data_IF_684239503655
#
_entry.id   IF_684239503655
#
_cell.length_a   1.000
_cell.length_b   1.000
_cell.length_c   1.000
_cell.angle_alpha   90.00
_cell.angle_beta   90.00
_cell.angle_gamma   90.00
#
_symmetry.space_group_name_H-M   'P 1'
#
loop_
_entity.id
_entity.type
_entity.pdbx_description
1 polymer ?
#
# COMPACT_ATOMS: atom_id res chain seq x y z
N UNK A 1 4.03 9.69 -16.14
CA UNK A 1 3.98 9.87 -15.08
C UNK A 1 5.51 10.82 -14.71
N UNK A 2 5.66 12.02 -14.42
CA UNK A 2 7.27 13.07 -14.41
C UNK A 2 7.17 13.09 -12.96
N UNK A 3 8.80 12.80 -12.38
CA UNK A 3 9.47 12.17 -11.07
C UNK A 3 8.92 13.42 -10.60
N UNK A 4 8.93 13.28 -8.74
CA UNK A 4 8.98 14.39 -8.04
C UNK A 4 10.06 15.51 -8.03
N UNK A 5 11.20 15.16 -8.65
CA UNK A 5 12.57 15.65 -8.67
C UNK A 5 12.47 16.80 -9.69
N UNK A 6 11.52 16.32 -10.98
CA UNK A 6 11.76 17.03 -12.43
C UNK A 6 10.94 18.51 -12.33
N UNK A 7 9.69 18.12 -10.96
CA UNK A 7 8.69 19.14 -11.64
C UNK A 7 9.51 20.86 -10.90
N UNK A 8 10.63 20.45 -10.02
CA UNK A 8 11.27 21.98 -9.78
C UNK A 8 11.72 22.74 -10.82
N UNK A 9 12.79 21.75 -12.27
CA UNK A 9 13.17 22.32 -12.90
C UNK A 9 12.41 22.76 -14.17
N UNK A 10 10.97 22.53 -13.80
CA UNK A 10 9.53 22.30 -15.05
C UNK A 10 9.23 23.62 -14.52
N UNK A 11 9.37 23.91 -13.55
CA UNK A 11 8.39 25.11 -12.50
C UNK A 11 9.16 26.29 -13.23
N UNK A 12 10.95 26.14 -12.75
CA UNK A 12 11.81 27.27 -13.10
C UNK A 12 11.87 27.81 -15.02
N UNK A 13 11.54 26.88 -15.44
CA UNK A 13 11.70 26.93 -17.06
C UNK A 13 10.44 27.52 -17.87
N UNK A 14 8.90 27.47 -16.64
CA UNK A 14 7.87 27.65 -16.59
C UNK A 14 7.89 29.44 -16.12
N UNK A 15 8.27 29.77 -15.16
CA UNK A 15 8.97 31.40 -14.58
C UNK A 15 9.68 31.85 -15.68
N UNK A 16 10.52 31.25 -16.21
CA UNK A 16 12.09 31.57 -17.39
C UNK A 16 10.98 32.18 -18.44
N UNK A 17 10.01 30.93 -19.05
CA UNK A 17 9.66 31.59 -20.05
C UNK A 17 8.77 32.09 -19.82
N UNK A 18 7.46 32.86 -19.15
CA UNK A 18 6.75 33.75 -18.47
C UNK A 18 7.20 35.21 -18.73
N UNK A 19 8.75 35.18 -18.20
CA UNK A 19 9.18 36.51 -18.21
C UNK A 19 9.89 36.76 -19.53
N UNK A 20 10.33 36.24 -20.10
CA UNK A 20 10.29 36.18 -21.66
C UNK A 20 9.07 36.38 -22.65
N UNK A 21 7.97 36.61 -22.04
CA UNK A 21 6.87 36.86 -22.42
C UNK A 21 5.88 35.89 -23.61
N UNK A 22 6.17 34.53 -22.85
CA UNK A 22 5.44 33.17 -23.78
C UNK A 22 4.54 32.73 -22.61
N UNK A 23 3.49 32.59 -23.24
CA UNK A 23 1.91 32.21 -22.17
C UNK A 23 2.36 30.77 -21.38
N UNK A 24 1.90 30.77 -20.61
CA UNK A 24 1.50 29.44 -19.26
C UNK A 24 1.15 28.37 -20.24
N UNK A 25 0.30 28.50 -21.13
CA UNK A 25 -0.12 28.06 -22.34
C UNK A 25 0.67 27.34 -23.08
N UNK A 26 1.06 27.42 -23.42
CA UNK A 26 2.63 27.68 -24.56
C UNK A 26 3.34 26.58 -23.89
N UNK A 27 4.06 26.88 -23.05
CA UNK A 27 4.92 26.49 -21.80
C UNK A 27 4.42 24.96 -21.70
N UNK A 28 3.15 25.02 -21.19
CA UNK A 28 2.37 23.88 -20.89
C UNK A 28 1.96 22.91 -22.19
N UNK A 29 1.71 23.35 -22.63
CA UNK A 29 1.69 22.19 -24.66
C UNK A 29 3.25 21.53 -24.85
N UNK A 30 4.10 22.74 -24.61
CA UNK A 30 5.57 22.18 -25.17
C UNK A 30 5.93 20.79 -23.96
N UNK A 31 5.42 21.01 -22.69
CA UNK A 31 5.69 19.57 -22.06
C UNK A 31 4.61 18.57 -22.06
N UNK A 32 3.74 19.18 -22.69
CA UNK A 32 2.41 17.72 -22.89
C UNK A 32 2.14 17.46 -21.43
N UNK A 33 2.05 19.01 -21.04
CA UNK A 33 1.04 18.97 -19.71
C UNK A 33 -0.45 19.67 -19.26
N UNK A 34 -1.15 19.60 -19.09
CA UNK A 34 -1.71 20.69 -18.62
C UNK A 34 -2.10 22.07 -17.67
N UNK A 35 -1.94 23.05 -18.22
CA UNK A 35 -1.42 24.39 -17.51
C UNK A 35 -1.47 24.37 -15.80
N UNK A 36 -3.19 23.52 -15.75
CA UNK A 36 -3.25 23.41 -14.07
C UNK A 36 -2.14 23.02 -13.01
N UNK A 37 -1.98 21.87 -13.56
CA UNK A 37 -0.86 21.30 -13.25
C UNK A 37 0.53 21.67 -12.87
N UNK A 38 1.37 22.52 -13.59
CA UNK A 38 2.43 23.39 -13.57
C UNK A 38 1.98 23.95 -12.96
N UNK A 39 1.09 25.02 -12.58
CA UNK A 39 -0.05 25.81 -11.92
C UNK A 39 0.17 25.63 -10.47
N UNK A 40 -0.38 24.09 -9.95
CA UNK A 40 -0.56 23.36 -8.94
C UNK A 40 0.50 23.10 -8.59
N UNK A 41 1.80 22.38 -8.94
CA UNK A 41 3.26 22.31 -8.95
C UNK A 41 3.72 23.47 -8.40
N UNK A 42 3.65 24.70 -9.15
CA UNK A 42 4.40 25.86 -8.60
C UNK A 42 3.72 26.62 -7.01
N UNK A 43 2.30 26.41 -6.86
CA UNK A 43 1.92 26.77 -5.95
C UNK A 43 2.48 25.66 -4.95
N UNK A 44 1.98 24.19 -4.82
CA UNK A 44 3.22 23.65 -3.76
C UNK A 44 4.53 23.54 -3.73
N UNK A 45 5.03 24.14 -4.48
CA UNK A 45 6.69 24.43 -4.28
C UNK A 45 6.56 25.52 -3.46
N UNK A 46 6.24 26.71 -3.56
CA UNK A 46 5.86 27.86 -3.10
C UNK A 46 5.39 27.51 -1.52
N UNK A 47 4.37 26.84 -1.18
CA UNK A 47 3.99 26.93 -0.19
C UNK A 47 4.56 25.58 0.82
N UNK A 48 5.14 25.05 0.17
CA UNK A 48 5.90 23.56 0.68
C UNK A 48 6.84 22.92 1.05
N UNK A 49 7.75 23.66 -0.51
CA UNK A 49 9.21 23.94 -0.91
C UNK A 49 9.58 22.38 -1.78
N UNK A 50 8.22 21.87 -2.06
CA UNK A 50 8.28 20.63 -2.91
C UNK A 50 6.88 20.73 -3.26
N UNK A 51 7.31 19.59 -4.52
CA UNK A 51 5.50 19.04 -5.13
C UNK A 51 5.72 17.70 -5.28
N UNK A 52 5.47 17.07 -4.45
CA UNK A 52 5.62 15.29 -4.18
C UNK A 52 3.96 14.70 -5.01
N UNK A 53 3.98 13.47 -5.31
CA UNK A 53 3.12 12.80 -5.90
C UNK A 53 2.09 12.26 -4.36
N UNK A 54 1.23 13.39 -3.57
CA UNK A 54 0.31 13.17 -2.91
C UNK A 54 -0.56 12.00 -2.44
N UNK A 55 -0.93 11.02 -3.68
CA UNK A 55 -1.82 9.75 -3.98
C UNK A 55 -1.19 8.65 -2.77
N UNK A 56 0.26 8.05 -2.83
CA UNK A 56 1.03 7.91 -2.42
C UNK A 56 1.02 8.21 -0.66
N UNK A 57 0.91 9.44 -0.10
CA UNK A 57 1.18 9.56 1.10
C UNK A 57 0.20 10.02 2.26
N UNK A 58 -1.22 10.33 1.42
CA UNK A 58 -2.42 10.30 2.36
C UNK A 58 -2.77 9.33 3.07
N UNK A 59 -2.74 9.92 4.77
CA UNK A 59 -2.87 8.97 5.74
C UNK A 59 -4.35 8.36 5.74
N UNK A 60 -4.60 7.24 5.19
CA UNK A 60 -6.07 6.23 5.18
C UNK A 60 -5.82 6.14 6.26
N UNK A 61 -6.69 6.78 7.58
CA UNK A 61 -7.47 5.88 8.44
C UNK A 61 -8.08 5.12 8.15
N UNK A 62 -8.02 3.85 8.38
CA UNK A 62 -9.08 2.66 8.13
C UNK A 62 -9.34 2.09 8.89
N UNK A 63 -10.64 2.24 9.69
CA UNK A 63 -11.28 2.10 11.40
C UNK A 63 -11.36 0.40 11.57
N UNK A 64 -11.10 -0.22 10.43
CA UNK A 64 -11.28 -1.35 10.80
C UNK A 64 -9.84 -1.98 10.55
N UNK A 65 -8.73 -1.53 10.62
CA UNK A 65 -6.87 -1.36 10.87
C UNK A 65 -7.06 -2.24 11.69
N UNK A 66 -6.46 -3.47 12.02
CA UNK A 66 -5.48 -4.19 12.99
C UNK A 66 -5.17 -2.87 14.01
N UNK A 67 -5.06 -3.52 15.41
CA UNK A 67 -4.14 -2.38 16.31
C UNK A 67 -3.51 -3.52 16.38
N UNK A 68 -2.25 -2.37 16.75
CA UNK A 68 -0.60 -3.07 17.46
C UNK A 68 -1.21 -3.86 18.30
N UNK A 69 -2.20 -3.85 19.33
CA UNK A 69 -2.08 -4.99 20.45
C UNK A 69 -2.79 -6.54 19.74
N UNK A 70 -4.04 -6.24 18.56
CA UNK A 70 -4.35 -7.36 18.09
C UNK A 70 -3.47 -7.96 17.14
N UNK A 71 -2.47 -6.94 16.32
CA UNK A 71 -1.68 -7.76 15.82
C UNK A 71 -0.61 -8.72 16.80
N UNK A 72 -0.02 -8.25 17.60
CA UNK A 72 0.60 -9.15 18.75
C UNK A 72 -0.13 -9.99 19.04
N UNK A 73 -1.21 -10.07 19.37
CA UNK A 73 -2.29 -11.18 19.79
C UNK A 73 -1.80 -12.15 18.73
N UNK A 74 -1.97 -12.13 16.87
CA UNK A 74 -2.23 -12.50 16.07
C UNK A 74 -0.52 -13.45 15.95
N UNK A 75 0.38 -12.57 16.24
CA UNK A 75 1.87 -13.22 16.44
C UNK A 75 2.30 -13.97 17.66
N UNK A 76 1.35 -13.65 19.08
CA UNK A 76 1.66 -14.79 19.94
C UNK A 76 0.92 -15.84 19.68
N UNK A 77 -0.34 -16.41 18.69
CA UNK A 77 -0.57 -17.17 18.71
C UNK A 77 -0.02 -17.85 17.43
N UNK A 78 0.83 -17.52 16.14
CA UNK A 78 1.39 -18.22 15.41
C UNK A 78 2.42 -18.45 15.73
N UNK A 79 3.13 -18.00 16.85
CA UNK A 79 4.53 -18.10 17.57
C UNK A 79 4.28 -19.58 18.69
N UNK A 80 2.88 -19.50 18.66
CA UNK A 80 2.86 -21.02 20.02
C UNK A 80 3.44 -22.21 19.09
N UNK A 81 4.15 -23.25 19.85
CA UNK A 81 4.28 -23.90 19.45
C UNK A 81 3.40 -25.00 18.91
N UNK A 82 2.22 -25.22 19.30
CA UNK A 82 1.26 -25.25 18.86
C UNK A 82 0.53 -25.49 17.20
N UNK A 83 1.19 -24.05 16.53
CA UNK A 83 0.69 -23.69 15.88
C UNK A 83 2.18 -23.41 14.88
N UNK A 84 2.89 -24.12 14.83
CA UNK A 84 4.15 -24.14 14.54
C UNK A 84 4.47 -24.79 13.11
N UNK A 85 3.56 -25.37 12.84
CA UNK A 85 3.88 -26.08 11.16
C UNK A 85 2.45 -25.99 10.34
N UNK A 86 1.72 -25.64 11.32
CA UNK A 86 0.36 -25.17 10.23
C UNK A 86 0.17 -23.73 9.84
N UNK A 87 -0.30 -24.29 8.34
CA UNK A 87 -0.57 -23.10 7.40
C UNK A 87 -2.04 -22.02 8.37
N UNK A 88 -1.91 -20.71 7.59
CA UNK A 88 -2.32 -19.94 7.99
C UNK A 88 -3.91 -20.33 8.37
N UNK A 89 -4.97 -20.89 6.85
CA UNK A 89 -5.86 -21.40 7.04
C UNK A 89 -6.04 -22.55 7.93
N UNK A 90 -5.73 -23.70 8.31
CA UNK A 90 -5.77 -24.18 9.40
C UNK A 90 -5.61 -23.80 10.56
N UNK A 91 -4.81 -22.78 10.96
CA UNK A 91 -4.57 -22.09 12.26
C UNK A 91 -6.38 -21.60 12.55
N UNK A 92 -6.77 -20.75 11.16
CA UNK A 92 -8.01 -20.31 11.61
C UNK A 92 -9.20 -21.35 11.65
N UNK A 93 -9.03 -22.35 11.32
CA UNK A 93 -9.82 -24.06 11.12
C UNK A 93 -9.71 -24.34 12.54
N UNK A 94 -8.58 -24.38 13.33
CA UNK A 94 -8.51 -24.73 14.55
C UNK A 94 -9.33 -23.30 15.67
N UNK A 95 -8.86 -22.46 15.32
CA UNK A 95 -9.43 -21.80 16.38
C UNK A 95 -10.69 -21.31 16.69
N UNK A 96 -11.32 -21.58 15.36
CA UNK A 96 -12.67 -21.35 14.91
C UNK A 96 -13.74 -22.77 15.66
N UNK A 97 -12.80 -24.03 15.78
CA UNK A 97 -13.44 -24.84 16.60
C UNK A 97 -13.53 -24.89 18.33
N UNK A 98 -12.43 -23.53 18.52
CA UNK A 98 -12.41 -23.32 20.07
C UNK A 98 -12.90 -22.32 20.12
N UNK A 99 -14.05 -21.44 19.15
CA UNK A 99 -14.88 -20.60 19.52
C UNK A 99 -13.98 -19.05 19.45
N UNK A 100 -12.56 -19.18 18.97
CA UNK A 100 -11.92 -18.07 19.36
C UNK A 100 -11.53 -17.45 18.07
N UNK A 101 -11.74 -15.93 18.18
CA UNK A 101 -11.59 -15.05 16.87
C UNK A 101 -10.40 -14.36 17.33
N UNK A 102 -9.30 -14.54 16.30
CA UNK A 102 -7.95 -13.90 16.03
C UNK A 102 -7.64 -13.03 15.19
N UNK A 103 -8.36 -13.21 13.55
CA UNK A 103 -8.67 -12.85 12.76
C UNK A 103 -9.07 -13.39 11.29
N UNK A 104 -9.17 -12.57 10.26
CA UNK A 104 -9.46 -13.28 9.48
C UNK A 104 -7.94 -14.13 8.55
N UNK A 105 -8.42 -15.37 7.89
CA UNK A 105 -7.12 -16.11 7.41
C UNK A 105 -6.69 -15.13 6.25
N UNK A 106 -6.92 -13.84 5.95
CA UNK A 106 -6.27 -13.04 4.85
C UNK A 106 -5.45 -12.07 5.80
N UNK A 107 -5.81 -12.08 6.92
CA UNK A 107 -5.07 -10.93 8.36
C UNK A 107 -4.12 -11.58 8.74
N UNK A 108 -4.11 -12.46 8.89
CA UNK A 108 -2.69 -13.45 9.63
C UNK A 108 -1.48 -13.84 7.93
N UNK A 109 -2.21 -14.09 7.34
CA UNK A 109 -1.13 -14.37 5.80
C UNK A 109 -0.37 -12.89 5.98
N UNK A 110 -1.20 -11.72 6.26
CA UNK A 110 -1.01 -10.55 5.85
C UNK A 110 0.27 -10.09 6.99
N UNK A 111 0.25 -10.41 8.10
CA UNK A 111 0.77 -10.04 9.50
C UNK A 111 2.28 -11.19 9.40
N UNK A 112 1.77 -12.69 9.02
CA UNK A 112 3.05 -13.73 8.72
C UNK A 112 3.76 -13.17 7.75
N UNK A 113 3.62 -12.28 6.58
CA UNK A 113 4.36 -11.68 5.34
C UNK A 113 4.83 -10.78 5.72
N UNK A 114 4.76 -10.00 6.90
CA UNK A 114 5.12 -8.58 7.62
C UNK A 114 6.49 -9.10 8.31
N UNK A 115 5.61 -10.19 8.80
CA UNK A 115 6.99 -11.01 9.90
C UNK A 115 7.91 -12.18 9.06
N UNK A 116 8.15 -11.93 7.98
CA UNK A 116 8.90 -13.16 7.14
C UNK A 116 8.78 -14.86 7.55
N UNK A 117 7.45 -14.76 8.23
CA UNK A 117 7.05 -16.49 8.98
C UNK A 117 6.47 -17.36 7.75
N UNK A 118 6.40 -16.52 6.72
CA UNK A 118 5.92 -17.60 5.54
C UNK A 118 6.79 -19.07 5.33
N UNK A 119 7.82 -18.56 5.41
CA UNK A 119 8.41 -19.75 4.90
C UNK A 119 8.55 -21.24 6.28
N UNK A 120 7.87 -20.95 7.25
CA UNK A 120 7.89 -21.98 8.58
C UNK A 120 7.14 -23.30 8.02
N UNK A 121 6.54 -23.30 7.19
CA UNK A 121 5.91 -24.35 6.85
C UNK A 121 6.76 -25.11 5.49
N UNK A 122 6.45 -26.94 5.90
CA UNK A 122 7.54 -27.12 5.41
C UNK A 122 6.68 -27.77 3.99
N UNK A 123 7.00 -27.43 2.56
CA UNK A 123 6.99 -28.00 1.19
C UNK A 123 5.33 -28.70 1.48
N UNK A 124 4.64 -27.79 0.17
CA UNK A 124 3.57 -28.71 -0.80
C UNK A 124 2.58 -29.84 0.10
N UNK A 125 1.12 -28.72 0.12
CA UNK A 125 0.03 -29.69 -0.22
C UNK A 125 -0.77 -28.41 -0.81
N UNK A 126 -0.67 -28.69 -2.44
CA UNK A 126 -1.61 -28.36 -3.19
C UNK A 126 -2.98 -28.90 -2.73
N UNK A 127 -3.40 -27.39 -2.84
CA UNK A 127 -5.18 -27.40 -2.72
C UNK A 127 -6.06 -28.35 -3.53
N UNK A 128 -6.44 -29.66 -3.24
CA UNK A 128 -7.46 -30.28 -3.79
C UNK A 128 -8.86 -29.27 -3.90
N UNK A 129 -9.17 -29.09 -5.03
CA UNK A 129 -9.80 -28.49 -5.36
C UNK A 129 -11.17 -29.35 -5.34
N UNK A 130 -11.91 -28.78 -4.19
CA UNK A 130 -13.10 -29.36 -3.68
C UNK A 130 -14.36 -29.46 -4.93
N UNK A 131 -14.14 -30.55 -5.87
CA UNK A 131 -15.16 -30.71 -6.62
C UNK A 131 -16.93 -30.94 -6.10
N UNK A 132 -17.35 -30.22 -5.83
CA UNK A 132 -18.98 -30.15 -5.67
C UNK A 132 -19.30 -31.32 -6.50
N UNK A 133 -19.93 -32.40 -6.22
CA UNK A 133 -20.27 -33.48 -6.47
C UNK A 133 -22.36 -33.60 -5.76
N UNK A 134 -23.08 -33.13 -6.72
CA UNK A 134 -24.72 -33.37 -6.14
C UNK A 134 -25.29 -32.22 -6.90
N UNK A 135 -26.17 -32.47 -8.10
CA UNK A 135 -26.95 -33.63 -8.39
C UNK A 135 -26.91 -33.97 -10.21
#
# INVERSE_FOLDING_TARGET
MIPSGDRGAIVALLQEGISRGLSAKAIADLFGLATRTLRRWGLMIRTQGFSCDQRKGASRHVMHRFSEEERQQVLSTVNDPRFADLTPGQIVAILAEEGVYVGSESTIYRIMRQEGLLNRTRSGVGTARNEHRAC
#
